data_IF_749790809310
#
_entry.id   IF_749790809310
#
_cell.length_a   1.000
_cell.length_b   1.000
_cell.length_c   1.000
_cell.angle_alpha   90.00
_cell.angle_beta   90.00
_cell.angle_gamma   90.00
#
_symmetry.space_group_name_H-M   'P 1'
#
loop_
_entity.id
_entity.type
_entity.pdbx_description
1 polymer ?
#
# COMPACT_ATOMS: atom_id res chain seq x y z
N UNK A 1 1.92 -8.60 -8.98
CA UNK A 1 3.03 -8.90 -8.39
C UNK A 1 3.93 -8.04 -6.80
N UNK A 2 3.81 -8.22 -5.72
CA UNK A 2 4.59 -7.18 -4.92
C UNK A 2 5.81 -7.85 -5.14
N UNK A 3 7.29 -7.42 -4.78
CA UNK A 3 8.04 -7.62 -4.56
C UNK A 3 8.27 -7.36 -2.74
N UNK A 4 8.68 -8.48 -2.13
CA UNK A 4 8.67 -7.76 -0.78
C UNK A 4 10.45 -8.37 -0.26
N UNK A 5 11.03 -7.02 0.20
CA UNK A 5 12.51 -7.44 0.64
C UNK A 5 12.81 -6.81 1.93
N UNK A 6 13.93 -6.74 2.47
CA UNK A 6 14.50 -6.37 4.04
C UNK A 6 15.67 -6.00 3.92
N UNK A 7 16.09 -5.08 4.61
CA UNK A 7 16.96 -4.54 4.69
C UNK A 7 17.90 -4.46 6.13
N UNK A 8 19.06 -4.97 6.42
CA UNK A 8 19.38 -5.41 8.11
C UNK A 8 18.63 -6.83 7.94
N UNK A 9 18.64 -6.65 9.22
CA UNK A 9 17.63 -7.92 10.28
C UNK A 9 16.36 -7.63 10.81
N UNK A 10 15.22 -6.58 9.92
CA UNK A 10 14.44 -6.17 10.54
C UNK A 10 13.15 -7.11 10.12
N UNK A 11 12.78 -7.73 11.50
CA UNK A 11 11.88 -8.38 11.87
C UNK A 11 10.81 -7.74 11.18
N UNK A 12 9.33 -8.84 10.62
CA UNK A 12 8.21 -8.92 10.45
C UNK A 12 7.62 -8.50 11.56
N UNK A 13 5.62 -8.08 11.37
CA UNK A 13 5.41 -8.18 12.58
C UNK A 13 4.95 -9.59 13.17
N UNK A 14 4.02 -10.77 11.99
CA UNK A 14 3.57 -11.82 12.00
C UNK A 14 4.39 -12.62 10.65
N UNK A 15 4.07 -13.50 11.12
CA UNK A 15 4.79 -14.76 10.23
C UNK A 15 4.21 -15.67 9.73
N UNK A 16 2.99 -15.70 9.95
CA UNK A 16 1.70 -16.22 9.09
C UNK A 16 1.01 -15.79 8.00
N UNK A 17 1.60 -14.81 7.32
CA UNK A 17 0.80 -13.90 6.33
C UNK A 17 1.25 -14.11 4.70
N UNK A 18 0.39 -15.15 4.41
CA UNK A 18 0.33 -15.48 2.85
C UNK A 18 1.32 -14.46 1.69
N UNK A 19 1.53 -14.94 1.32
CA UNK A 19 2.17 -14.32 -0.29
C UNK A 19 1.60 -13.98 -1.09
N UNK A 20 0.12 -14.05 -1.30
CA UNK A 20 -1.05 -14.05 -1.70
C UNK A 20 -2.27 -13.32 -1.68
N UNK A 21 -2.64 -12.47 -1.90
CA UNK A 21 -4.24 -11.80 -1.38
C UNK A 21 -5.02 -11.15 -2.42
N UNK A 22 -5.99 -11.86 -2.44
CA UNK A 22 -7.45 -11.16 -3.16
C UNK A 22 -7.54 -9.76 -2.81
N UNK A 23 -7.70 -8.75 -3.82
CA UNK A 23 -8.35 -7.86 -3.79
C UNK A 23 -9.08 -7.24 -5.32
N UNK A 24 -10.32 -6.80 -4.99
CA UNK A 24 -11.15 -6.18 -5.88
C UNK A 24 -10.22 -5.01 -6.92
N UNK A 25 -10.42 -4.95 -8.62
CA UNK A 25 -10.00 -4.18 -9.31
C UNK A 25 -10.50 -2.53 -8.41
N UNK A 26 -9.55 -1.70 -8.31
CA UNK A 26 -10.33 -0.08 -8.21
C UNK A 26 -11.08 0.58 -9.19
N UNK A 27 -12.30 1.06 -8.11
CA UNK A 27 -12.65 2.00 -9.19
C UNK A 27 -12.91 3.23 -8.72
N UNK A 28 -13.47 4.00 -9.93
CA UNK A 28 -13.85 5.69 -9.57
C UNK A 28 -14.44 6.32 -11.11
N UNK A 29 -15.71 6.71 -10.04
CA UNK A 29 -16.87 6.93 -11.05
C UNK A 29 -17.59 5.91 -11.90
N UNK A 30 -17.50 4.74 -10.92
CA UNK A 30 -18.21 3.40 -12.02
C UNK A 30 -16.89 2.31 -12.43
N UNK A 31 -15.42 3.24 -12.97
CA UNK A 31 -14.90 2.81 -14.10
C UNK A 31 -13.44 2.21 -13.52
N UNK A 32 -12.67 1.03 -13.52
CA UNK A 32 -11.59 0.60 -13.37
C UNK A 32 -10.66 1.20 -13.90
N UNK A 33 -10.03 1.74 -12.44
CA UNK A 33 -8.40 2.71 -12.44
C UNK A 33 -7.37 1.84 -12.62
N UNK A 34 -6.57 2.03 -14.01
CA UNK A 34 -5.07 1.78 -14.09
C UNK A 34 -4.22 2.52 -13.21
N UNK A 35 -3.41 1.62 -12.19
CA UNK A 35 -2.10 2.36 -11.57
C UNK A 35 -2.72 3.11 -10.31
N UNK A 36 -3.99 2.64 -9.54
CA UNK A 36 -4.67 2.68 -7.99
C UNK A 36 -3.92 1.01 -7.89
N UNK A 37 -3.34 1.11 -6.03
CA UNK A 37 -3.39 0.17 -5.56
C UNK A 37 -4.30 -0.17 -4.71
N UNK A 38 -5.03 -1.48 -4.78
CA UNK A 38 -5.93 -1.72 -4.14
C UNK A 38 -5.95 -1.50 -2.26
N UNK A 39 -6.99 -0.82 -1.70
CA UNK A 39 -6.56 -0.37 -0.01
C UNK A 39 -6.03 -1.81 0.96
N UNK A 40 -6.77 -3.17 0.53
CA UNK A 40 -6.16 -4.40 1.25
C UNK A 40 -4.38 -4.75 1.11
N UNK A 41 -3.79 -3.89 0.22
CA UNK A 41 -2.23 -3.90 0.21
C UNK A 41 -1.31 -3.27 0.92
N UNK A 42 -2.46 -1.84 2.00
CA UNK A 42 -1.96 -1.17 2.66
C UNK A 42 -1.82 -1.99 3.96
N UNK A 43 -3.05 -2.43 4.32
CA UNK A 43 -3.31 -3.26 5.01
C UNK A 43 -2.36 -4.70 5.58
N UNK A 44 -2.00 -5.17 4.43
CA UNK A 44 -1.27 -6.18 4.36
C UNK A 44 0.23 -5.45 4.96
N UNK A 45 0.40 -4.40 3.97
CA UNK A 45 1.70 -3.87 4.42
C UNK A 45 2.26 -3.54 6.07
N UNK A 46 0.82 -3.00 6.55
CA UNK A 46 0.83 -2.57 7.99
C UNK A 46 0.82 -3.49 8.75
N UNK A 47 0.38 -4.70 8.58
CA UNK A 47 -0.02 -5.89 8.98
C UNK A 47 1.41 -6.35 9.61
N UNK A 48 2.12 -6.78 8.35
CA UNK A 48 3.79 -7.84 8.09
C UNK A 48 4.92 -6.52 8.32
N UNK A 49 5.02 -5.36 8.21
CA UNK A 49 6.11 -4.36 8.28
C UNK A 49 5.79 -3.24 9.44
N UNK A 50 6.71 -3.55 10.58
CA UNK A 50 6.90 -2.16 11.44
C UNK A 50 6.62 -0.64 10.98
N UNK A 51 5.98 0.04 11.02
CA UNK A 51 6.46 1.76 10.95
C UNK A 51 7.49 2.39 11.34
N UNK A 52 7.80 2.99 10.72
CA UNK A 52 7.34 4.54 10.02
C UNK A 52 7.27 3.66 8.96
N UNK A 53 5.74 4.21 7.97
CA UNK A 53 5.42 3.91 6.63
C UNK A 53 5.97 5.07 5.81
N UNK A 54 6.29 4.80 4.56
CA UNK A 54 6.82 5.57 3.24
C UNK A 54 6.31 5.37 1.87
N UNK A 55 5.36 5.87 0.92
CA UNK A 55 4.68 5.67 -0.27
C UNK A 55 5.64 7.16 -1.10
N UNK A 56 5.97 6.14 -1.81
CA UNK A 56 6.53 6.86 -3.01
C UNK A 56 6.01 6.70 -4.19
N UNK A 57 6.00 8.21 -5.18
CA UNK A 57 5.21 8.09 -5.96
C UNK A 57 3.65 8.08 -5.96
N UNK A 58 3.07 8.83 -4.58
CA UNK A 58 1.50 8.28 -4.31
C UNK A 58 0.76 8.91 -4.72
N UNK A 59 -0.67 8.79 -5.33
CA UNK A 59 -1.77 10.22 -5.79
C UNK A 59 -2.53 9.77 -5.03
N UNK A 60 -2.94 9.24 -3.86
CA UNK A 60 -3.92 9.05 -2.81
C UNK A 60 -2.91 9.83 -1.64
N UNK A 61 -3.85 9.58 -0.17
CA UNK A 61 -3.82 9.87 0.51
C UNK A 61 -4.16 8.83 1.86
N UNK A 62 -3.34 8.73 2.86
CA UNK A 62 -3.61 7.46 3.60
C UNK A 62 -3.04 7.92 4.97
N UNK A 63 -3.54 7.70 6.64
CA UNK A 63 -3.60 8.41 7.73
C UNK A 63 -2.48 7.28 7.91
N UNK A 64 -1.61 7.70 8.94
CA UNK A 64 0.02 7.05 9.26
C UNK A 64 1.08 7.03 8.67
N UNK A 65 0.98 7.22 7.07
CA UNK A 65 2.07 7.56 6.49
C UNK A 65 2.63 8.50 5.79
N UNK A 66 3.65 8.87 5.80
CA UNK A 66 4.20 9.90 4.79
C UNK A 66 4.11 9.70 3.40
N UNK A 67 3.45 10.03 2.86
CA UNK A 67 3.68 10.36 1.21
C UNK A 67 3.62 11.40 0.45
N UNK A 68 4.77 11.01 -0.50
CA UNK A 68 5.50 11.17 -1.32
C UNK A 68 5.27 11.23 -2.91
N UNK A 69 5.00 12.60 -3.67
CA UNK A 69 4.44 12.25 -5.11
C UNK A 69 4.68 13.80 -5.44
N UNK A 70 4.33 13.95 -6.89
CA UNK A 70 3.63 15.21 -7.41
C UNK A 70 2.49 15.53 -7.40
N UNK A 71 1.75 14.29 -7.68
CA UNK A 71 -0.09 14.25 -7.76
C UNK A 71 -0.51 13.79 -6.23
N UNK A 72 0.17 13.69 -4.81
CA UNK A 72 -0.60 13.59 -3.84
C UNK A 72 -1.67 14.13 -3.31
N UNK A 73 -2.32 12.84 -3.18
CA UNK A 73 -4.21 13.44 -2.73
C UNK A 73 -5.06 13.45 -3.76
N UNK A 74 -4.22 13.48 -5.04
CA UNK A 74 -5.79 13.34 -6.69
C UNK A 74 -6.60 12.43 -6.21
N UNK A 75 -6.68 11.35 -5.89
CA UNK A 75 -7.61 10.30 -5.42
C UNK A 75 -8.08 10.26 -4.39
N UNK A 76 -7.91 11.56 -3.58
CA UNK A 76 -8.05 11.50 -1.53
C UNK A 76 -7.84 10.20 -1.10
N UNK A 77 -8.33 9.97 -0.46
CA UNK A 77 -8.07 8.77 0.34
C UNK A 77 -7.81 7.26 0.13
N UNK A 78 -6.61 6.40 0.22
CA UNK A 78 -6.27 5.16 -0.45
C UNK A 78 -7.15 4.29 0.23
#
# INVERSE_FOLDING_TARGET
LVLFAVRGHLLTNERNVLTVFEAPNPRHGGVTVLARKPPEFYTLVERQSPGPYLELFSRNTREGWTMWGDEVGKFGEA
#
